data_IF_363066600142
#
_entry.id   IF_363066600142
#
_cell.length_a   1.000
_cell.length_b   1.000
_cell.length_c   1.000
_cell.angle_alpha   90.00
_cell.angle_beta   90.00
_cell.angle_gamma   90.00
#
_symmetry.space_group_name_H-M   'P 1'
#
loop_
_entity.id
_entity.type
_entity.pdbx_description
1 polymer ?
#
# COMPACT_ATOMS: atom_id res chain seq x y z
N UNK A 1 -11.25 -13.09 -9.84
CA UNK A 1 -11.13 -12.32 -8.56
C UNK A 1 -9.07 -12.17 -8.68
N UNK A 2 -8.72 -13.32 -8.81
CA UNK A 2 -7.37 -13.51 -9.38
C UNK A 2 -7.12 -12.31 -10.56
N UNK A 3 -7.36 -12.07 -11.66
CA UNK A 3 -7.37 -11.75 -12.35
C UNK A 3 -7.44 -9.73 -11.76
N UNK A 4 -8.29 -9.52 -10.61
CA UNK A 4 -8.45 -8.02 -10.10
C UNK A 4 -6.86 -8.16 -9.99
N UNK A 5 -6.67 -8.96 -8.76
CA UNK A 5 -4.91 -9.11 -8.30
C UNK A 5 -3.97 -8.89 -8.80
N UNK A 6 -3.84 -9.63 -9.73
CA UNK A 6 -2.65 -9.20 -11.01
C UNK A 6 -2.46 -7.84 -11.55
N UNK A 7 -3.75 -7.53 -12.08
CA UNK A 7 -4.40 -5.77 -12.35
C UNK A 7 -3.31 -4.96 -11.52
N UNK A 8 -4.41 -5.40 -10.06
CA UNK A 8 -3.65 -4.12 -8.63
C UNK A 8 -2.28 -4.36 -8.45
N UNK A 9 -1.32 -5.30 -8.67
CA UNK A 9 -0.26 -5.34 -8.43
C UNK A 9 0.05 -4.85 -9.55
N UNK A 10 -0.27 -5.05 -10.50
CA UNK A 10 0.83 -4.63 -11.95
C UNK A 10 0.55 -3.14 -12.03
N UNK A 11 -0.30 -2.58 -11.46
CA UNK A 11 -0.26 -1.14 -11.32
C UNK A 11 1.01 -0.33 -10.07
N UNK A 12 1.52 -1.57 -9.59
CA UNK A 12 3.23 -0.90 -8.77
C UNK A 12 4.30 -1.26 -9.71
N UNK A 13 5.29 0.04 -9.47
CA UNK A 13 6.70 -0.57 -10.05
C UNK A 13 7.21 -1.86 -8.88
N UNK A 14 8.11 -2.29 -10.24
CA UNK A 14 9.04 -3.80 -9.81
C UNK A 14 9.68 -3.15 -8.13
N UNK A 15 10.04 -1.81 -7.52
CA UNK A 15 11.03 -1.64 -6.70
C UNK A 15 10.05 -2.15 -5.26
N UNK A 16 8.48 -1.42 -5.65
CA UNK A 16 7.70 -1.83 -4.82
C UNK A 16 7.06 -3.28 -4.50
N UNK A 17 7.24 -3.59 -5.61
CA UNK A 17 6.69 -5.58 -5.53
C UNK A 17 7.43 -5.82 -4.96
N UNK A 18 9.36 -5.69 -4.75
CA UNK A 18 10.22 -6.81 -4.29
C UNK A 18 10.08 -6.23 -3.00
N UNK A 19 9.86 -4.73 -2.73
CA UNK A 19 9.50 -4.74 -1.29
C UNK A 19 8.57 -5.49 -0.02
N UNK A 20 7.59 -5.49 -1.02
CA UNK A 20 6.28 -6.14 -0.57
C UNK A 20 6.83 -7.88 -0.66
N UNK A 21 7.28 -8.32 -1.40
CA UNK A 21 8.04 -9.58 -1.67
C UNK A 21 8.98 -9.88 -0.61
N UNK A 22 9.94 -9.30 -0.21
CA UNK A 22 11.29 -9.53 1.05
C UNK A 22 9.81 -9.25 2.40
N UNK A 23 9.41 -8.53 2.40
CA UNK A 23 8.68 -8.14 3.60
C UNK A 23 7.52 -9.11 3.77
N UNK A 24 7.89 -9.69 3.24
CA UNK A 24 6.50 -11.64 3.43
C UNK A 24 7.22 -12.74 3.03
N UNK A 25 8.76 -12.28 3.48
CA UNK A 25 10.10 -13.29 2.53
C UNK A 25 9.32 -14.61 1.79
N UNK A 26 8.25 -13.83 0.72
CA UNK A 26 8.18 -14.30 -0.15
C UNK A 26 9.58 -13.69 -1.50
N UNK A 27 10.64 -15.27 -1.58
CA UNK A 27 11.62 -14.88 -2.89
C UNK A 27 11.33 -15.58 -4.09
N UNK A 28 11.93 -14.94 -5.02
CA UNK A 28 11.73 -15.94 -6.16
C UNK A 28 12.82 -17.21 -6.03
N UNK A 29 12.69 -18.27 -6.50
CA UNK A 29 13.47 -19.66 -6.84
C UNK A 29 14.86 -19.57 -7.90
N UNK A 30 15.90 -19.68 -6.61
CA UNK A 30 16.96 -19.10 -7.48
C UNK A 30 18.09 -17.92 -7.19
N UNK A 31 17.22 -17.00 -6.05
CA UNK A 31 17.93 -15.77 -6.34
C UNK A 31 18.36 -14.03 -7.49
N UNK A 32 17.22 -15.30 -8.64
CA UNK A 32 17.59 -14.29 -9.99
C UNK A 32 16.92 -13.44 -10.24
N UNK A 33 17.45 -12.41 -10.59
CA UNK A 33 16.37 -11.08 -10.91
C UNK A 33 14.73 -11.69 -11.89
N UNK A 34 14.14 -11.65 -11.16
CA UNK A 34 12.95 -12.24 -11.26
C UNK A 34 12.36 -10.76 -12.39
N UNK A 35 11.49 -11.04 -13.85
CA UNK A 35 10.83 -9.82 -14.57
C UNK A 35 9.57 -9.97 -13.39
N UNK A 36 8.86 -8.52 -13.53
CA UNK A 36 7.88 -7.96 -12.83
C UNK A 36 6.40 -8.81 -12.83
N UNK A 37 6.03 -9.01 -14.18
CA UNK A 37 5.16 -9.83 -14.02
C UNK A 37 5.03 -11.70 -13.23
N UNK A 38 6.75 -12.12 -13.32
CA UNK A 38 6.53 -13.22 -13.24
C UNK A 38 6.52 -12.89 -11.10
N UNK A 39 7.03 -11.77 -10.72
CA UNK A 39 6.92 -10.89 -9.26
C UNK A 39 5.25 -10.96 -8.79
N UNK A 40 4.42 -10.47 -9.77
CA UNK A 40 3.25 -10.25 -9.93
C UNK A 40 2.23 -11.63 -9.30
N UNK A 41 2.67 -12.91 -10.66
CA UNK A 41 1.98 -13.79 -10.59
C UNK A 41 2.47 -14.23 -8.67
N UNK A 42 3.92 -14.42 -8.12
CA UNK A 42 4.41 -15.12 -7.17
C UNK A 42 3.62 -14.64 -5.98
N UNK A 43 3.39 -13.24 -6.03
CA UNK A 43 2.40 -12.47 -5.06
C UNK A 43 1.22 -12.75 -4.88
N UNK A 44 0.45 -12.90 -5.93
CA UNK A 44 -0.58 -13.57 -5.90
C UNK A 44 -0.76 -15.06 -5.88
N UNK A 45 -0.36 -15.82 -5.66
CA UNK A 45 -0.01 -16.86 -5.40
C UNK A 45 -0.04 -17.17 -3.76
N UNK A 46 0.90 -16.37 -3.08
CA UNK A 46 1.71 -16.28 -2.21
C UNK A 46 1.09 -15.51 -1.23
N UNK A 47 1.02 -14.31 -1.24
CA UNK A 47 0.88 -13.15 -0.75
C UNK A 47 -0.77 -12.93 0.45
N UNK A 48 -1.57 -13.84 -0.51
CA UNK A 48 -2.82 -13.53 0.08
C UNK A 48 -3.73 -15.10 0.08
N UNK A 49 -2.58 -15.88 0.85
CA UNK A 49 -2.77 -16.97 1.72
C UNK A 49 -3.65 -16.42 3.07
N UNK A 50 -4.56 -17.27 3.65
CA UNK A 50 -5.24 -17.30 4.88
C UNK A 50 -4.15 -16.77 6.01
N UNK A 51 -2.95 -17.82 6.10
CA UNK A 51 -2.03 -17.84 7.49
C UNK A 51 -1.46 -16.46 7.13
N UNK A 52 -1.28 -16.23 5.87
CA UNK A 52 -0.39 -14.78 5.86
C UNK A 52 -1.64 -13.58 6.17
N UNK A 53 -2.20 -12.89 5.60
CA UNK A 53 -2.99 -12.35 6.24
C UNK A 53 -3.44 -11.90 7.81
N UNK A 54 -3.68 -13.34 7.76
CA UNK A 54 -3.99 -13.65 9.62
C UNK A 54 -3.26 -13.47 10.59
N UNK A 55 -1.76 -13.86 10.22
CA UNK A 55 -0.20 -13.67 10.81
C UNK A 55 -0.08 -11.84 10.37
N UNK A 56 -0.02 -11.10 9.28
CA UNK A 56 -0.05 -9.71 9.00
C UNK A 56 -1.01 -8.78 10.21
N UNK A 57 -2.00 -9.44 9.97
CA UNK A 57 -3.05 -9.10 10.54
C UNK A 57 -2.82 -9.23 11.85
N UNK A 58 -2.24 -10.08 13.05
CA UNK A 58 -1.79 -10.04 14.30
C UNK A 58 -0.56 -9.64 14.53
N UNK A 59 0.32 -8.67 13.31
CA UNK A 59 1.70 -8.19 13.45
C UNK A 59 1.47 -6.75 13.35
N UNK A 60 0.23 -6.40 13.39
CA UNK A 60 0.28 -5.19 13.69
C UNK A 60 -0.14 -4.29 15.06
N UNK A 61 -0.08 -2.88 15.00
CA UNK A 61 -0.15 -2.40 15.97
C UNK A 61 -1.44 -1.94 16.79
N UNK A 62 -1.53 -1.42 17.59
CA UNK A 62 -2.90 -1.32 17.50
C UNK A 62 -3.73 -0.05 16.91
N UNK A 63 -2.98 0.96 16.54
CA UNK A 63 -3.44 2.03 15.90
C UNK A 63 -3.75 1.77 14.29
N UNK A 64 -2.35 0.54 13.79
CA UNK A 64 -2.78 0.13 12.03
C UNK A 64 -4.18 -0.38 12.25
N UNK A 65 -3.78 -1.56 13.16
CA UNK A 65 -5.54 -2.37 13.33
C UNK A 65 -6.35 -1.55 13.35
N UNK A 66 -6.69 -0.61 14.23
CA UNK A 66 -7.53 0.48 14.41
C UNK A 66 -8.06 1.04 13.23
N UNK A 67 -6.94 1.15 12.12
CA UNK A 67 -7.09 2.09 11.01
C UNK A 67 -7.81 0.75 10.02
N UNK A 68 -7.37 0.10 10.22
CA UNK A 68 -7.85 -1.27 8.90
C UNK A 68 -9.17 -1.61 9.30
N UNK A 69 -9.64 -1.47 10.26
CA UNK A 69 -10.97 -2.00 10.68
C UNK A 69 -12.06 -1.00 10.53
N UNK A 70 -11.67 0.66 10.22
CA UNK A 70 -12.34 1.32 9.69
C UNK A 70 -12.51 1.47 8.19
N UNK A 71 -11.39 1.30 7.47
CA UNK A 71 -11.56 0.54 6.23
C UNK A 71 -12.95 -0.41 6.33
N UNK A 72 -12.61 -1.69 6.64
CA UNK A 72 -13.42 -2.54 6.48
C UNK A 72 -14.86 -2.29 6.93
N UNK A 73 -15.11 -1.27 7.46
CA UNK A 73 -16.58 -1.02 7.44
C UNK A 73 -17.08 -0.15 6.17
N UNK A 74 -16.06 0.48 5.55
CA UNK A 74 -16.29 1.31 4.11
C UNK A 74 -16.22 -0.17 3.31
N UNK A 75 -16.92 -0.96 3.48
CA UNK A 75 -16.76 -2.32 2.43
C UNK A 75 -15.50 -2.77 1.90
N UNK A 76 -14.24 -2.13 2.51
CA UNK A 76 -12.85 -2.39 2.09
C UNK A 76 -12.30 -1.38 0.66
N UNK A 77 -13.05 -0.69 0.75
CA UNK A 77 -12.85 0.25 -0.83
C UNK A 77 -13.32 1.88 0.00
N UNK A 78 -12.21 2.79 -0.33
CA UNK A 78 -13.09 4.01 -0.24
C UNK A 78 -11.87 4.73 -0.80
N UNK A 79 -12.39 6.41 -1.71
CA UNK A 79 -11.43 6.76 -2.24
C UNK A 79 -10.49 7.35 -0.76
N UNK A 80 -9.38 7.92 -1.32
CA UNK A 80 -8.26 8.11 -0.06
C UNK A 80 -8.55 9.87 0.47
N UNK A 81 -9.38 10.60 0.01
CA UNK A 81 -9.49 11.83 0.58
C UNK A 81 -10.65 12.03 1.71
N UNK A 82 -11.91 10.81 1.45
CA UNK A 82 -13.15 10.40 2.52
C UNK A 82 -12.23 9.29 3.47
N UNK A 83 -11.23 8.71 3.09
CA UNK A 83 -10.88 7.99 4.18
C UNK A 83 -9.88 8.85 4.92
N UNK A 84 -9.06 9.57 4.61
CA UNK A 84 -8.11 10.75 5.92
C UNK A 84 -9.10 11.37 6.36
N UNK A 85 -11.04 12.00 5.68
CA UNK A 85 -11.05 12.97 6.53
C UNK A 85 -12.09 12.33 7.61
N UNK A 86 -12.52 10.90 7.02
CA UNK A 86 -12.83 9.73 8.70
C UNK A 86 -11.95 9.43 9.91
N UNK A 87 -10.42 9.31 9.33
CA UNK A 87 -9.62 8.80 10.14
C UNK A 87 -9.03 10.18 10.73
N UNK A 88 -8.76 11.14 10.35
CA UNK A 88 -8.86 12.73 11.03
C UNK A 88 -9.74 12.49 12.03
N UNK A 89 -11.35 12.53 11.80
CA UNK A 89 -12.53 13.06 12.91
C UNK A 89 -12.45 12.02 13.85
N UNK A 90 -11.91 10.50 13.25
CA UNK A 90 -11.85 9.38 14.52
C UNK A 90 -10.24 9.91 15.64
N UNK A 91 -9.37 10.81 15.68
CA UNK A 91 -8.74 11.29 15.99
C UNK A 91 -7.71 9.89 15.68
N UNK A 92 -7.70 9.41 14.59
CA UNK A 92 -6.46 7.63 14.37
C UNK A 92 -5.39 8.68 13.38
N UNK A 93 -5.54 9.31 12.59
CA UNK A 93 -4.56 9.84 11.78
C UNK A 93 -3.93 11.63 12.03
N UNK A 94 -2.82 11.92 12.18
CA UNK A 94 -2.31 13.45 12.06
C UNK A 94 -2.04 14.07 10.92
N UNK A 95 -2.05 15.17 10.26
CA UNK A 95 -2.25 15.95 9.32
C UNK A 95 -0.78 15.79 8.76
N UNK A 96 -1.05 15.75 7.43
CA UNK A 96 0.59 15.38 6.63
C UNK A 96 1.56 16.23 6.75
N UNK A 97 2.01 16.49 7.06
CA UNK A 97 3.65 17.01 6.31
C UNK A 97 3.83 17.78 5.43
N UNK A 98 3.92 19.03 5.04
CA UNK A 98 4.27 19.63 3.79
C UNK A 98 5.85 19.29 3.34
N UNK A 99 6.07 18.34 2.82
CA UNK A 99 7.27 18.32 2.04
C UNK A 99 7.47 18.36 0.46
N UNK A 100 8.46 19.03 0.04
CA UNK A 100 8.98 19.19 -1.41
C UNK A 100 9.21 18.02 -1.75
N UNK A 101 8.86 17.64 -3.08
CA UNK A 101 8.77 16.28 -3.71
C UNK A 101 10.47 15.73 -3.87
N UNK A 102 10.72 14.51 -3.18
CA UNK A 102 12.11 14.42 -2.95
C UNK A 102 12.22 13.05 -4.33
N UNK A 103 12.64 13.23 -5.19
CA UNK A 103 13.02 12.27 -6.23
C UNK A 103 14.43 11.37 -6.20
N UNK A 104 13.59 9.64 -6.13
CA UNK A 104 14.57 9.26 -5.26
C UNK A 104 14.44 7.98 -4.53
N UNK A 105 13.11 8.09 -3.28
CA UNK A 105 12.75 7.21 -2.46
C UNK A 105 12.19 5.85 -3.09
N UNK A 106 12.18 5.18 -2.48
CA UNK A 106 11.13 3.84 -2.85
C UNK A 106 10.19 3.81 -1.83
N UNK A 107 8.56 4.08 -2.32
CA UNK A 107 7.42 4.39 -1.84
C UNK A 107 6.30 4.67 -2.94
N UNK A 108 4.85 5.22 -2.35
CA UNK A 108 3.91 5.03 -3.68
C UNK A 108 3.74 6.70 -3.69
N UNK A 109 3.81 7.22 -4.43
CA UNK A 109 3.53 8.59 -4.51
C UNK A 109 2.27 9.06 -4.04
N UNK A 110 1.54 10.21 -3.34
CA UNK A 110 0.05 10.80 -3.21
C UNK A 110 0.39 11.76 -3.80
N UNK A 111 -0.74 12.36 -4.11
CA UNK A 111 -1.18 13.64 -4.76
C UNK A 111 -0.42 15.05 -3.71
N UNK A 112 0.09 14.82 -2.29
CA UNK A 112 0.40 15.88 -1.61
C UNK A 112 1.86 15.85 -1.52
N UNK A 113 2.35 15.16 -2.78
CA UNK A 113 4.03 15.32 -2.74
C UNK A 113 4.39 14.61 -1.81
N UNK A 114 4.07 13.98 -0.66
CA UNK A 114 4.74 13.16 0.35
C UNK A 114 4.88 11.84 0.32
N UNK A 115 5.91 11.19 0.02
CA UNK A 115 5.79 9.62 0.31
C UNK A 115 5.63 9.03 1.28
N UNK A 116 4.79 8.09 1.56
CA UNK A 116 4.72 7.41 2.25
C UNK A 116 6.04 6.38 2.61
N UNK A 117 6.37 6.33 4.31
CA UNK A 117 7.67 5.71 5.06
C UNK A 117 7.09 4.35 5.79
N UNK A 118 7.14 3.14 5.25
CA UNK A 118 7.13 2.04 5.85
C UNK A 118 8.05 1.68 7.02
N UNK A 119 8.95 2.29 7.34
CA UNK A 119 9.95 2.24 8.22
C UNK A 119 9.11 3.04 9.68
N UNK A 120 8.68 4.06 9.63
CA UNK A 120 8.71 4.38 10.79
C UNK A 120 7.22 4.13 11.38
N UNK A 121 7.25 3.30 12.37
CA UNK A 121 6.35 2.57 13.00
C UNK A 121 5.81 3.12 13.68
N UNK A 122 5.47 4.73 14.43
CA UNK A 122 4.95 5.57 15.57
C UNK A 122 4.30 6.14 14.85
N UNK A 123 4.33 6.37 13.23
CA UNK A 123 3.80 7.87 12.34
C UNK A 123 2.07 7.60 11.89
N UNK A 124 1.98 8.36 12.70
CA UNK A 124 0.14 8.59 12.49
C UNK A 124 -0.01 9.41 10.70
N UNK A 125 0.94 9.86 10.33
CA UNK A 125 0.77 10.19 8.57
C UNK A 125 -0.22 9.33 8.14
N UNK A 126 -1.37 9.22 7.28
CA UNK A 126 -1.81 8.39 6.74
C UNK A 126 -0.99 8.10 5.51
N UNK A 127 -0.26 8.22 4.75
CA UNK A 127 0.42 7.63 3.97
C UNK A 127 1.75 6.90 4.67
N UNK A 128 2.03 7.05 5.69
CA UNK A 128 3.18 6.12 6.63
C UNK A 128 2.13 4.38 6.93
N UNK A 129 1.08 5.40 7.35
CA UNK A 129 0.11 3.58 7.83
C UNK A 129 -0.15 2.82 6.46
N UNK A 130 -0.82 3.93 5.52
CA UNK A 130 -0.97 2.77 4.60
C UNK A 130 0.19 2.43 3.76
N UNK A 131 1.57 2.92 3.98
CA UNK A 131 2.65 2.13 3.38
C UNK A 131 2.95 1.07 3.91
N UNK A 132 2.84 1.05 6.11
CA UNK A 132 2.96 0.17 6.51
C UNK A 132 1.61 -1.12 6.03
N UNK A 133 0.88 -1.03 6.20
CA UNK A 133 -0.15 -1.81 5.68
C UNK A 133 -0.23 -2.89 4.11
N UNK A 134 0.46 -1.94 2.88
CA UNK A 134 0.82 -2.48 1.69
C UNK A 134 1.61 -3.08 1.82
N UNK A 135 3.07 -2.79 2.77
CA UNK A 135 3.64 -3.34 2.72
C UNK A 135 3.84 -5.43 3.61
N UNK A 136 2.40 -5.41 4.13
CA UNK A 136 2.17 -6.23 4.52
C UNK A 136 1.23 -6.78 4.00
N UNK A 137 0.78 -6.59 2.61
CA UNK A 137 -0.05 -7.30 1.68
C UNK A 137 -1.82 -7.18 2.72
N UNK A 138 -2.23 -6.09 2.88
CA UNK A 138 -3.51 -6.20 3.74
C UNK A 138 -4.22 -5.00 3.25
N UNK A 139 -3.29 -3.94 2.81
CA UNK A 139 -4.08 -2.90 2.09
C UNK A 139 -3.19 -2.21 0.38
N UNK A 140 -4.30 -1.76 -0.30
CA UNK A 140 -3.72 -1.22 -1.73
C UNK A 140 -4.12 0.05 -2.15
N UNK A 141 -3.29 0.72 -2.79
CA UNK A 141 -3.67 1.96 -3.47
C UNK A 141 -3.96 2.17 -4.99
N UNK A 142 -4.81 2.30 -5.45
CA UNK A 142 -5.06 2.20 -7.28
C UNK A 142 -5.10 3.53 -7.23
N UNK A 143 -4.77 4.23 -8.45
CA UNK A 143 -4.86 5.41 -8.96
C UNK A 143 -5.96 5.15 -9.88
N UNK A 144 -7.30 5.52 -9.88
CA UNK A 144 -8.62 5.73 -10.86
C UNK A 144 -8.16 5.47 -12.40
N UNK A 145 -8.92 4.39 -13.34
CA UNK A 145 -8.50 4.24 -14.24
C UNK A 145 -9.36 5.86 -15.07
N UNK A 146 -9.81 6.61 -14.46
CA UNK A 146 -10.05 8.09 -15.08
C UNK A 146 -9.24 9.08 -15.16
N UNK A 147 -8.23 8.79 -14.97
CA UNK A 147 -6.69 9.89 -14.77
C UNK A 147 -5.84 9.42 -16.28
N UNK A 148 -5.87 8.31 -16.66
CA UNK A 148 -5.18 8.29 -18.09
C UNK A 148 -6.05 8.95 -19.18
N UNK A 149 -6.05 10.00 -19.08
CA UNK A 149 -6.56 11.13 -20.51
C UNK A 149 -6.79 12.30 -20.18
N UNK A 150 -6.48 13.16 -18.76
CA UNK A 150 -6.20 14.70 -18.36
C UNK A 150 -4.89 15.29 -18.94
N UNK A 151 -4.54 15.12 -20.38
CA UNK A 151 -3.28 16.45 -19.82
C UNK A 151 -3.86 17.51 -19.31
N UNK A 152 -3.39 17.64 -17.91
CA UNK A 152 -2.94 18.93 -17.23
C UNK A 152 -1.50 19.51 -17.36
N UNK A 153 -1.58 20.18 -18.45
CA UNK A 153 -0.42 21.39 -18.83
C UNK A 153 -0.68 22.03 -17.52
N UNK A 154 1.08 21.77 -16.99
CA UNK A 154 1.23 22.84 -15.77
C UNK A 154 1.85 24.06 -16.87
#
# INVERSE_FOLDING_TARGET
>A
MAENLAELLDSYNAVTLRAIADANDIHPPEGKQVPKAEMVRLLVDRLFTRERVLGAWQALSPADRDVLERLLLQQGETDRWTLRRMLRRAGLVAETPTQSPRYGRSGVSYDSGYIGNPQRADSRVLEDILARLTRRGLVFTRVPASTYGQNVKL
#
